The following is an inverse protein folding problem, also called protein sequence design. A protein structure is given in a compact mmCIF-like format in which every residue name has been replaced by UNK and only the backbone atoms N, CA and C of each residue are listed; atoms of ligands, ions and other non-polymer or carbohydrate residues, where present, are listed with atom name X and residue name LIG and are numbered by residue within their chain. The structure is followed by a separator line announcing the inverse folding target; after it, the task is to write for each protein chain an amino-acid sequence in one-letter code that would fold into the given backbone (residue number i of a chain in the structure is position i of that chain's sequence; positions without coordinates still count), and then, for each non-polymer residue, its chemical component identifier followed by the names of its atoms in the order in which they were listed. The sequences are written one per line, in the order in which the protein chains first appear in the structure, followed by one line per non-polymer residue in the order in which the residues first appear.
data_IF_998696901987
#
_entry.id   IF_998696901987
#
_cell.length_a   1.000
_cell.length_b   1.000
_cell.length_c   1.000
_cell.angle_alpha   90.00
_cell.angle_beta   90.00
_cell.angle_gamma   90.00
#
_symmetry.space_group_name_H-M   'P 1'
#
loop_
_entity.id
_entity.type
_entity.pdbx_description
1 polymer ?
#
# COMPACT_ATOMS: atom_id res chain seq x y z
N UNK A 1 -6.53 -9.71 -27.18
CA UNK A 1 -5.72 -9.26 -25.88
C UNK A 1 -6.14 -9.70 -24.30
N UNK A 2 -6.00 -10.73 -23.94
CA UNK A 2 -6.41 -10.62 -22.70
C UNK A 2 -6.25 -9.77 -21.96
N UNK A 3 -6.95 -8.81 -20.98
CA UNK A 3 -7.04 -8.23 -20.19
C UNK A 3 -5.87 -8.71 -19.04
N UNK A 4 -4.55 -8.07 -18.62
CA UNK A 4 -4.13 -8.21 -17.74
C UNK A 4 -5.19 -8.49 -16.20
N UNK A 5 -4.45 -9.81 -15.71
CA UNK A 5 -4.99 -10.22 -14.45
C UNK A 5 -4.82 -9.21 -13.37
N UNK A 6 -6.34 -8.57 -13.37
CA UNK A 6 -6.25 -7.28 -12.49
C UNK A 6 -5.72 -8.10 -10.82
N UNK A 7 -6.28 -9.27 -10.12
CA UNK A 7 -5.57 -9.74 -9.22
C UNK A 7 -3.96 -9.69 -9.30
N UNK A 8 -3.49 -10.36 -10.53
CA UNK A 8 -1.77 -10.36 -10.37
C UNK A 8 -1.25 -8.73 -10.35
N UNK A 9 -1.94 -7.76 -10.91
CA UNK A 9 -1.09 -6.59 -11.01
C UNK A 9 -1.49 -5.87 -9.99
N UNK A 10 -2.90 -6.08 -9.19
CA UNK A 10 -2.49 -5.21 -7.54
C UNK A 10 -1.53 -6.37 -6.61
N UNK A 11 -1.35 -7.72 -6.70
CA UNK A 11 -0.50 -7.99 -6.08
C UNK A 11 0.98 -7.66 -6.01
N UNK A 12 1.52 -7.57 -7.27
CA UNK A 12 2.95 -6.41 -7.80
C UNK A 12 2.63 -5.40 -7.13
N UNK A 13 1.31 -4.47 -7.07
CA UNK A 13 1.58 -3.27 -6.65
C UNK A 13 1.70 -3.48 -5.36
N UNK A 14 1.36 -4.08 -4.47
CA UNK A 14 1.26 -3.87 -3.03
C UNK A 14 3.06 -4.97 -2.85
N UNK A 15 3.44 -5.83 -3.63
CA UNK A 15 5.18 -5.97 -3.21
C UNK A 15 6.00 -4.94 -3.59
N UNK A 16 5.90 -3.92 -4.76
CA UNK A 16 6.71 -2.71 -5.07
C UNK A 16 6.46 -1.66 -3.64
N UNK A 17 5.11 -1.63 -3.32
CA UNK A 17 5.38 -0.14 -2.22
C UNK A 17 5.55 -0.80 -0.97
N UNK A 18 5.57 -2.07 -0.65
CA UNK A 18 6.20 -2.77 0.67
C UNK A 18 7.57 -2.84 0.48
N UNK A 19 8.26 -3.00 -0.18
CA UNK A 19 9.79 -3.01 -0.51
C UNK A 19 9.91 -1.30 -0.75
N UNK A 20 9.47 -0.46 -1.23
CA UNK A 20 9.90 0.92 -0.82
C UNK A 20 9.63 1.31 0.75
N UNK A 21 8.67 0.57 1.24
CA UNK A 21 7.87 0.73 2.46
C UNK A 21 9.95 0.66 3.60
N UNK A 22 9.96 -0.69 2.95
CA UNK A 22 11.32 -0.95 3.75
C UNK A 22 12.44 0.45 3.66
N UNK A 23 12.79 -0.15 2.06
CA UNK A 23 13.54 1.05 2.28
C UNK A 23 13.68 2.68 2.50
N UNK A 24 12.27 2.99 2.91
CA UNK A 24 12.27 3.98 3.57
C UNK A 24 11.99 3.92 5.44
N UNK A 25 12.20 2.56 5.60
CA UNK A 25 12.14 2.45 7.21
C UNK A 25 10.81 2.86 7.83
N UNK A 26 9.90 2.76 6.88
CA UNK A 26 8.55 3.34 7.49
C UNK A 26 7.82 2.24 8.83
N UNK A 27 8.96 0.63 8.50
CA UNK A 27 8.11 -0.44 9.26
C UNK A 27 6.86 -0.93 9.32
N UNK A 28 6.52 -0.62 8.14
CA UNK A 28 5.07 -1.13 7.62
C UNK A 28 4.99 -2.64 7.48
N UNK A 29 3.97 -3.18 8.19
CA UNK A 29 4.18 -4.90 7.27
C UNK A 29 3.46 -4.92 6.52
N UNK A 30 3.03 -6.09 5.14
CA UNK A 30 1.99 -6.19 4.55
C UNK A 30 0.41 -5.73 4.34
N UNK A 31 -0.04 -6.60 5.77
CA UNK A 31 -1.10 -6.03 6.01
C UNK A 31 -1.75 -5.18 6.08
N UNK A 32 -0.49 -4.27 6.83
CA UNK A 32 -0.68 -2.81 7.20
C UNK A 32 -1.01 -1.79 6.18
N UNK A 33 -0.48 -2.00 5.45
CA UNK A 33 0.08 -1.73 4.08
C UNK A 33 -1.04 -1.54 3.18
N UNK A 34 -1.46 -2.94 2.99
CA UNK A 34 -2.83 -3.25 2.27
C UNK A 34 -3.76 -2.17 2.71
N UNK A 35 -4.00 -2.00 4.37
CA UNK A 35 -5.17 -1.79 4.87
C UNK A 35 -5.09 -0.06 4.36
N UNK A 36 -3.88 0.11 4.47
CA UNK A 36 -3.50 1.98 4.43
C UNK A 36 -4.05 2.11 2.33
N UNK A 37 -3.78 1.06 1.61
CA UNK A 37 -3.61 1.68 -0.13
C UNK A 37 -5.76 1.17 0.24
N UNK A 38 -6.32 0.31 0.45
CA UNK A 38 -7.96 0.46 0.49
C UNK A 38 -8.72 1.88 1.53
N UNK A 39 -7.72 2.26 2.20
CA UNK A 39 -8.74 3.43 3.06
C UNK A 39 -8.42 4.53 1.77
N UNK A 40 -6.69 4.82 1.31
CA UNK A 40 -6.47 6.00 0.60
C UNK A 40 -7.48 5.87 -0.64
N UNK A 41 -7.95 4.54 -1.26
CA UNK A 41 -8.92 4.59 -2.57
C UNK A 41 -10.39 4.96 -2.49
N UNK A 42 -10.60 4.65 -0.49
CA UNK A 42 -11.69 5.22 -0.47
C UNK A 42 -12.30 6.83 -0.19
N UNK A 43 -10.52 7.19 -0.23
CA UNK A 43 -10.60 8.81 -0.12
C UNK A 43 -10.49 9.04 1.10
N UNK A 44 -9.96 8.48 2.20
CA UNK A 44 -8.89 8.64 3.79
C UNK A 44 -7.38 9.72 3.38
N UNK A 45 -7.25 10.53 3.88
CA UNK A 45 -5.99 10.85 3.62
C UNK A 45 -4.97 10.44 3.66
N UNK A 46 -3.86 10.45 3.30
CA UNK A 46 -2.42 9.98 3.37
C UNK A 46 -1.66 9.97 4.44
N UNK A 47 -1.96 11.86 4.72
CA UNK A 47 -0.91 12.27 5.35
C UNK A 47 -1.52 12.11 7.13
N UNK A 48 -2.94 12.02 7.26
CA UNK A 48 -3.86 11.60 8.65
C UNK A 48 -3.79 10.06 8.69
N UNK A 49 -3.22 9.24 7.92
CA UNK A 49 -3.02 8.22 8.29
C UNK A 49 -1.86 8.33 8.46
N UNK A 50 -0.32 8.56 7.74
CA UNK A 50 0.77 8.62 8.40
C UNK A 50 0.80 8.79 10.06
N UNK A 51 0.21 10.29 10.26
CA UNK A 51 0.31 10.46 11.77
C UNK A 51 -0.39 9.63 12.86
N UNK A 52 -1.47 8.52 12.40
CA UNK A 52 -1.97 7.47 12.57
C UNK A 52 -0.87 6.47 13.17
N UNK A 53 0.29 6.28 11.81
CA UNK A 53 0.75 5.30 12.35
C UNK A 53 2.51 5.35 12.85
N UNK A 54 2.37 6.97 12.70
CA UNK A 54 3.60 7.11 13.47
C UNK A 54 4.94 6.98 12.65
N UNK A 55 4.44 7.00 10.76
CA UNK A 55 5.51 7.05 10.12
C UNK A 55 5.94 8.27 9.28
#
# INVERSE_FOLDING_TARGET
MPEPDKHAAAQQAVDILHEISTILNCHLDRRTLSICISMIERGVNPEALAVCLNV
#
